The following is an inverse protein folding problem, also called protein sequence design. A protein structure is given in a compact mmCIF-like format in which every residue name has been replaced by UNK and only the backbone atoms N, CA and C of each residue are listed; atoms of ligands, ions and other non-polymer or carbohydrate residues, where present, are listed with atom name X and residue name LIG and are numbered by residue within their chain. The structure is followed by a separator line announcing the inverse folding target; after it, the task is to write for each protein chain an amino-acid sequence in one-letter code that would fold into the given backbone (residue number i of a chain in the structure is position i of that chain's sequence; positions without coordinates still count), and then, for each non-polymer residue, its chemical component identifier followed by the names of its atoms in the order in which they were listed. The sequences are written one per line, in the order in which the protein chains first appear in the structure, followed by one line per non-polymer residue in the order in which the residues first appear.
data_IF_697144469168
#
_entry.id   IF_697144469168
#
_cell.length_a   1.000
_cell.length_b   1.000
_cell.length_c   1.000
_cell.angle_alpha   90.00
_cell.angle_beta   90.00
_cell.angle_gamma   90.00
#
_symmetry.space_group_name_H-M   'P 1'
#
loop_
_entity.id
_entity.type
_entity.pdbx_description
1 polymer ?
#
# COMPACT_ATOMS: atom_id res chain seq x y z
N UNK A 1 -27.54 9.08 -1.48
CA UNK A 1 -26.68 9.73 -2.22
C UNK A 1 -25.41 8.82 -2.65
N UNK A 2 -25.20 8.78 -3.73
CA UNK A 2 -23.85 7.41 -3.95
C UNK A 2 -22.60 8.58 -4.47
N UNK A 3 -21.73 8.87 -3.68
CA UNK A 3 -20.24 9.64 -4.16
C UNK A 3 -19.75 8.90 -4.84
N UNK A 4 -19.50 9.17 -6.18
CA UNK A 4 -18.39 8.14 -7.09
C UNK A 4 -16.92 9.09 -6.27
N UNK A 5 -16.43 8.14 -5.51
CA UNK A 5 -15.22 8.07 -4.56
C UNK A 5 -14.16 7.34 -5.74
N UNK A 6 -14.31 7.18 -6.10
CA UNK A 6 -13.35 5.97 -7.14
C UNK A 6 -13.00 7.88 -8.29
N UNK A 7 -14.19 8.31 -8.89
CA UNK A 7 -13.35 9.09 -10.43
C UNK A 7 -12.61 10.36 -9.72
N UNK A 8 -12.10 10.43 -8.18
CA UNK A 8 -11.45 11.49 -8.05
C UNK A 8 -10.04 10.75 -8.33
N UNK A 9 -9.46 9.77 -7.77
CA UNK A 9 -8.65 8.94 -7.94
C UNK A 9 -8.12 8.75 -9.31
N UNK A 10 -8.87 8.88 -10.18
CA UNK A 10 -8.46 8.22 -11.71
C UNK A 10 -8.50 9.12 -13.03
N UNK A 11 -8.03 10.62 -12.34
CA UNK A 11 -8.45 11.28 -13.33
C UNK A 11 -6.79 11.39 -14.39
N UNK A 12 -6.54 10.38 -15.01
CA UNK A 12 -5.76 10.29 -16.10
C UNK A 12 -6.05 10.78 -17.40
N UNK A 13 -4.89 11.70 -17.91
CA UNK A 13 -4.46 11.95 -19.15
C UNK A 13 -4.54 10.53 -19.69
N UNK A 14 -5.22 10.14 -21.04
CA UNK A 14 -5.20 8.74 -21.44
C UNK A 14 -4.02 8.25 -22.10
N UNK A 15 -2.82 9.41 -22.26
CA UNK A 15 -1.94 9.38 -22.69
C UNK A 15 -0.24 8.78 -22.71
N UNK A 16 -0.16 8.73 -21.18
CA UNK A 16 0.51 8.03 -20.50
C UNK A 16 0.66 6.95 -19.62
N UNK A 17 1.87 5.97 -19.68
CA UNK A 17 1.82 4.67 -18.94
C UNK A 17 1.32 4.68 -17.81
N UNK A 18 0.40 4.29 -17.49
CA UNK A 18 -0.49 3.97 -15.73
C UNK A 18 0.23 3.78 -14.93
N UNK A 19 1.69 3.76 -15.29
CA UNK A 19 2.41 3.39 -14.27
C UNK A 19 3.78 4.31 -14.29
N UNK A 20 3.85 5.36 -13.57
CA UNK A 20 5.27 6.00 -13.04
C UNK A 20 5.82 6.12 -12.19
N UNK A 21 7.11 5.46 -12.26
CA UNK A 21 8.00 5.19 -11.73
C UNK A 21 8.94 6.26 -10.94
N UNK A 22 9.05 7.39 -11.37
CA UNK A 22 9.84 8.47 -11.28
C UNK A 22 9.24 9.48 -10.51
N UNK A 23 7.52 9.71 -10.55
CA UNK A 23 7.24 10.72 -9.93
C UNK A 23 5.83 11.17 -10.54
N UNK A 24 4.91 11.33 -9.35
CA UNK A 24 3.42 11.66 -10.07
C UNK A 24 3.44 13.13 -10.46
N UNK A 25 2.78 13.37 -11.53
CA UNK A 25 1.62 15.14 -11.29
C UNK A 25 0.57 15.00 -11.23
N UNK A 26 0.25 13.87 -10.42
CA UNK A 26 -1.02 14.09 -9.70
C UNK A 26 -0.83 14.42 -8.01
N UNK A 27 -1.69 15.19 -8.02
CA UNK A 27 -1.83 15.74 -6.80
C UNK A 27 -3.19 16.20 -6.13
N UNK A 28 -3.20 15.51 -5.13
CA UNK A 28 -4.55 15.08 -4.44
C UNK A 28 -4.59 14.82 -2.73
N UNK A 29 -3.86 16.02 -2.21
CA UNK A 29 -3.32 16.28 -0.59
C UNK A 29 -4.27 16.19 -0.10
N UNK A 30 -5.26 17.33 -0.69
CA UNK A 30 -6.72 17.17 0.17
C UNK A 30 -8.23 16.45 -0.05
N UNK A 31 -7.95 15.15 -0.90
CA UNK A 31 -9.01 14.20 -1.24
C UNK A 31 -10.04 14.09 0.15
N UNK A 32 -9.54 13.86 1.42
CA UNK A 32 -10.37 13.79 2.76
C UNK A 32 -11.38 14.95 2.95
N UNK A 33 -11.21 16.24 2.57
CA UNK A 33 -11.56 17.09 2.92
C UNK A 33 -13.09 17.52 2.73
N UNK A 34 -13.11 16.79 1.46
CA UNK A 34 -14.32 16.73 1.31
C UNK A 34 -15.30 15.80 1.36
N UNK A 35 -14.85 14.73 2.20
CA UNK A 35 -15.64 13.58 2.88
C UNK A 35 -16.53 13.78 4.17
N UNK A 36 -17.45 13.33 4.12
CA UNK A 36 -18.43 13.38 5.14
C UNK A 36 -17.74 13.05 6.47
N UNK A 37 -17.88 13.73 7.76
CA UNK A 37 -17.12 13.63 8.67
C UNK A 37 -17.87 12.29 9.24
N UNK A 38 -18.80 12.20 9.25
CA UNK A 38 -19.73 10.59 10.01
C UNK A 38 -19.16 9.36 9.39
N UNK A 39 -18.62 9.63 8.00
CA UNK A 39 -18.19 7.80 7.81
C UNK A 39 -17.23 7.01 8.39
N UNK A 40 -17.75 5.78 8.93
CA UNK A 40 -16.22 5.14 9.38
C UNK A 40 -15.23 5.15 8.76
N UNK A 41 -14.31 5.12 9.57
CA UNK A 41 -12.73 4.89 8.48
C UNK A 41 -12.51 3.15 8.28
N UNK A 42 -13.03 2.26 8.74
CA UNK A 42 -12.97 1.14 8.32
C UNK A 42 -14.04 0.88 6.51
N UNK A 43 -15.08 1.64 6.64
CA UNK A 43 -15.76 1.90 5.60
C UNK A 43 -15.16 2.55 4.44
N UNK A 44 -13.72 3.01 4.29
CA UNK A 44 -13.27 4.12 3.41
C UNK A 44 -12.55 3.27 2.21
N UNK A 45 -12.83 3.48 1.06
CA UNK A 45 -11.71 3.23 0.10
C UNK A 45 -10.53 3.71 0.31
N UNK A 46 -8.94 3.08 1.00
CA UNK A 46 -7.87 3.92 1.50
C UNK A 46 -6.51 3.47 0.41
N UNK A 47 -6.14 4.18 -0.16
CA UNK A 47 -4.84 2.99 -0.67
C UNK A 47 -3.67 4.22 -0.04
N UNK A 48 -2.75 3.28 0.36
CA UNK A 48 -1.49 2.92 0.90
C UNK A 48 -0.36 2.66 0.17
N UNK A 49 0.49 3.18 0.58
CA UNK A 49 1.98 2.72 0.27
C UNK A 49 2.49 1.52 0.95
N UNK A 50 2.69 0.02 0.89
CA UNK A 50 4.09 -0.86 1.51
C UNK A 50 5.35 -0.23 1.79
N UNK A 51 5.95 -0.82 2.49
CA UNK A 51 6.99 -0.86 3.32
C UNK A 51 7.68 0.47 2.78
N UNK A 52 6.62 1.98 3.42
CA UNK A 52 6.68 3.47 2.92
C UNK A 52 7.85 3.34 2.84
N UNK A 53 8.78 3.28 3.57
CA UNK A 53 10.07 3.80 3.87
C UNK A 53 11.06 3.30 2.92
N UNK A 54 10.94 2.43 2.06
CA UNK A 54 11.54 1.71 1.32
C UNK A 54 11.77 2.54 -0.26
N UNK A 55 12.66 3.27 0.01
CA UNK A 55 13.17 4.51 -1.21
C UNK A 55 14.18 4.31 -2.29
N UNK A 56 14.86 3.33 -1.51
CA UNK A 56 15.81 2.34 -2.30
C UNK A 56 16.96 2.18 -2.03
N UNK A 57 17.31 2.17 0.01
CA UNK A 57 18.07 1.35 0.44
C UNK A 57 18.27 0.16 0.12
N UNK A 58 19.30 -0.82 -0.07
CA UNK A 58 19.43 -1.81 -0.32
C UNK A 58 19.42 -2.22 -1.44
N UNK A 59 18.83 -1.39 -2.42
CA UNK A 59 18.76 -1.76 -4.16
C UNK A 59 17.72 -2.59 -4.34
N UNK A 60 17.41 -2.69 -5.63
CA UNK A 60 15.62 -3.37 -5.99
C UNK A 60 15.27 -4.34 -4.94
N UNK A 61 15.18 -5.14 -4.82
CA UNK A 61 15.25 -6.27 -3.83
C UNK A 61 14.46 -5.91 -3.03
N UNK A 62 14.71 -4.51 -2.38
CA UNK A 62 13.88 -3.83 -0.98
C UNK A 62 13.39 -2.42 -1.86
N UNK A 63 13.41 -2.02 -2.58
CA UNK A 63 12.96 -0.75 -2.94
C UNK A 63 11.36 -1.09 -3.87
N UNK A 64 10.50 -0.25 -2.65
CA UNK A 64 9.01 -0.89 -2.85
C UNK A 64 8.48 0.71 -2.83
N UNK A 65 9.15 1.49 -2.69
CA UNK A 65 8.48 2.84 -3.47
C UNK A 65 9.63 3.96 -4.43
N UNK A 66 9.37 4.82 -5.19
CA UNK A 66 10.21 5.73 -5.97
C UNK A 66 10.01 6.78 -4.78
N UNK A 67 8.32 7.49 -4.47
CA UNK A 67 8.83 8.62 -4.06
C UNK A 67 9.04 8.75 -2.58
N UNK A 68 9.41 10.48 -1.62
CA UNK A 68 9.31 9.90 -0.18
C UNK A 68 8.03 10.32 0.23
N UNK A 69 8.40 9.79 1.43
CA UNK A 69 6.78 9.70 2.18
C UNK A 69 6.24 11.27 2.16
N UNK A 70 7.02 12.32 2.05
CA UNK A 70 5.75 13.33 2.21
C UNK A 70 5.53 13.57 0.54
N UNK A 71 6.12 13.22 -0.97
CA UNK A 71 5.06 12.87 -2.12
C UNK A 71 4.26 11.74 -1.92
N UNK A 72 4.55 10.78 -1.34
CA UNK A 72 3.40 9.90 -1.57
C UNK A 72 1.87 10.28 -0.74
N UNK A 73 2.22 11.00 0.37
CA UNK A 73 1.13 11.70 0.86
C UNK A 73 0.32 12.51 -0.05
N UNK A 74 1.23 14.11 -0.73
CA UNK A 74 0.92 14.90 -1.69
C UNK A 74 0.16 14.10 -2.90
N UNK A 75 0.38 12.63 -3.23
CA UNK A 75 -0.03 12.04 -4.72
C UNK A 75 -1.56 11.63 -3.91
N UNK A 76 -1.51 11.38 -2.30
CA UNK A 76 -3.60 10.90 -2.03
C UNK A 76 -2.84 9.65 -1.22
N UNK A 77 -2.06 9.41 -1.28
CA UNK A 77 -1.78 7.97 -0.19
C UNK A 77 -2.01 8.71 1.43
N UNK A 78 -2.79 7.71 2.25
CA UNK A 78 -3.48 7.83 3.51
C UNK A 78 -3.39 6.57 3.90
N UNK A 79 -2.42 5.53 3.65
CA UNK A 79 -2.36 4.07 4.96
C UNK A 79 -0.81 4.19 4.42
N UNK A 80 0.12 4.18 5.50
CA UNK A 80 1.68 3.91 5.83
C UNK A 80 1.86 2.67 6.30
N UNK A 81 2.32 1.81 5.26
CA UNK A 81 3.21 0.53 6.41
C UNK A 81 4.65 0.83 6.75
N UNK A 82 4.53 0.74 7.89
CA UNK A 82 5.36 1.35 8.88
C UNK A 82 6.42 0.27 9.42
N UNK A 83 7.32 -0.15 9.00
CA UNK A 83 8.04 -1.62 9.78
C UNK A 83 8.94 -1.36 10.79
N UNK A 84 9.21 -1.46 12.08
CA UNK A 84 9.76 -1.06 12.81
C UNK A 84 10.47 -2.24 13.50
N UNK A 85 12.01 -2.00 13.20
CA UNK A 85 12.78 -2.92 14.12
C UNK A 85 13.00 -2.44 15.60
N UNK A 86 12.65 -2.78 16.68
CA UNK A 86 13.05 -2.63 18.36
C UNK A 86 14.50 -2.91 18.54
N UNK A 87 15.01 -1.67 18.54
CA UNK A 87 16.47 -1.78 18.41
C UNK A 87 16.77 -0.44 19.52
N UNK A 88 17.46 -1.15 20.74
CA UNK A 88 18.04 0.07 21.95
C UNK A 88 17.08 0.92 22.33
N UNK A 89 15.95 -0.02 22.93
CA UNK A 89 14.93 0.96 23.08
C UNK A 89 14.16 2.20 22.66
N UNK A 90 13.92 2.04 20.48
CA UNK A 90 13.71 2.95 19.97
C UNK A 90 13.48 1.59 18.73
N UNK A 91 12.71 2.38 17.78
CA UNK A 91 12.44 2.02 16.24
C UNK A 91 12.86 2.21 14.78
N UNK A 92 14.02 1.77 14.89
CA UNK A 92 14.45 1.62 13.70
C UNK A 92 13.91 1.33 12.60
N UNK A 93 13.70 1.98 11.73
CA UNK A 93 13.08 1.47 10.39
C UNK A 93 13.16 0.63 9.42
N UNK A 94 13.05 -0.59 9.21
CA UNK A 94 13.90 -1.59 8.67
C UNK A 94 12.66 -2.03 6.97
N UNK A 95 13.03 -2.83 6.18
CA UNK A 95 12.56 -3.55 5.37
C UNK A 95 13.12 -4.90 5.61
N UNK A 96 12.90 -6.57 5.98
CA UNK A 96 13.57 -7.45 6.48
C UNK A 96 14.94 -6.74 7.22
N UNK A 97 15.97 -7.43 7.22
CA UNK A 97 17.16 -7.48 7.64
C UNK A 97 18.19 -5.78 7.15
N UNK A 98 17.61 -5.01 6.12
CA UNK A 98 18.18 -3.81 5.52
C UNK A 98 17.51 -2.50 6.50
N UNK A 99 18.17 -1.75 6.92
CA UNK A 99 17.93 -0.62 7.35
C UNK A 99 17.52 0.76 6.71
N UNK A 100 16.29 1.35 7.09
CA UNK A 100 16.24 2.10 5.74
C UNK A 100 16.52 3.85 6.02
N UNK A 101 17.84 3.97 7.09
CA UNK A 101 18.35 4.76 7.06
C UNK A 101 17.32 6.50 8.34
N UNK A 102 16.29 5.72 8.34
CA UNK A 102 15.39 6.43 9.63
C UNK A 102 14.72 5.49 10.84
N UNK A 103 13.83 6.51 11.54
CA UNK A 103 13.03 6.03 12.58
C UNK A 103 12.00 6.33 12.91
N UNK A 104 11.62 5.51 13.70
CA UNK A 104 9.72 6.21 13.85
C UNK A 104 9.86 7.38 14.25
N UNK A 105 10.55 8.02 14.81
CA UNK A 105 10.21 9.82 15.02
C UNK A 105 10.48 10.40 13.48
N UNK A 106 11.57 9.98 12.72
CA UNK A 106 11.54 10.82 11.54
C UNK A 106 10.35 10.55 10.96
N UNK A 107 9.85 9.75 10.70
CA UNK A 107 8.50 9.21 9.77
C UNK A 107 7.03 9.64 10.87
N UNK A 108 7.14 9.85 11.98
CA UNK A 108 6.17 10.74 12.68
C UNK A 108 6.42 12.36 12.23
N UNK A 109 7.43 13.07 12.54
CA UNK A 109 7.65 14.19 12.12
C UNK A 109 7.49 14.73 10.37
N UNK A 110 7.70 13.52 9.43
CA UNK A 110 7.02 13.84 8.23
C UNK A 110 5.52 13.96 8.05
N UNK A 111 4.59 13.17 9.11
CA UNK A 111 3.78 12.99 8.92
C UNK A 111 2.75 14.09 9.65
N UNK A 112 3.51 14.73 10.55
CA UNK A 112 3.26 16.10 11.41
C UNK A 112 3.30 16.94 10.80
N UNK A 113 4.07 17.39 9.36
CA UNK A 113 4.73 17.84 8.13
C UNK A 113 3.06 18.26 7.79
N UNK A 114 3.25 17.11 7.12
CA UNK A 114 1.46 17.31 6.00
C UNK A 114 0.67 17.41 6.89
N UNK A 115 0.33 16.93 7.89
CA UNK A 115 -0.97 17.02 8.55
C UNK A 115 -1.22 18.55 9.13
N UNK A 116 -0.33 19.44 9.56
CA UNK A 116 -0.38 20.99 9.70
C UNK A 116 -0.47 21.42 8.70
N UNK A 117 -0.32 20.83 7.33
CA UNK A 117 -0.35 21.67 6.15
C UNK A 117 -1.86 21.02 5.86
N UNK A 118 -2.43 20.10 6.26
CA UNK A 118 -3.86 19.82 5.79
C UNK A 118 -4.91 19.21 6.93
N UNK A 119 -4.83 19.63 7.56
CA UNK A 119 -5.70 19.44 8.99
C UNK A 119 -6.76 18.86 9.07
N UNK A 120 -7.78 18.77 7.41
CA UNK A 120 -9.06 17.98 7.17
C UNK A 120 -8.17 16.59 6.90
N UNK A 121 -7.18 16.21 6.80
CA UNK A 121 -6.63 14.71 6.45
C UNK A 121 -6.89 13.96 7.71
N UNK A 122 -6.15 12.61 7.45
CA UNK A 122 -5.92 11.59 8.63
C UNK A 122 -4.83 10.74 8.05
N UNK A 123 -4.10 10.25 8.51
CA UNK A 123 -2.90 9.16 7.86
C UNK A 123 -3.59 7.80 8.97
N UNK A 124 -3.63 6.57 8.26
CA UNK A 124 -3.64 5.27 8.72
C UNK A 124 -2.57 4.93 9.10
N UNK A 125 -1.40 4.46 9.85
CA UNK A 125 -0.44 4.11 10.05
C UNK A 125 -0.21 2.87 10.43
N UNK A 126 0.12 1.70 9.52
CA UNK A 126 0.14 0.39 10.08
C UNK A 126 1.37 -0.22 10.83
N UNK A 127 1.31 -0.11 11.94
CA UNK A 127 3.07 -0.52 12.45
C UNK A 127 3.11 -1.71 13.17
N UNK A 128 4.32 -2.65 11.96
CA UNK A 128 4.46 -4.03 12.29
C UNK A 128 5.68 -4.22 12.94
N UNK A 129 6.30 -4.96 13.70
CA UNK A 129 7.41 -5.34 14.44
C UNK A 129 8.38 -6.17 13.46
N UNK A 130 8.96 -5.84 12.43
CA UNK A 130 9.99 -6.28 11.61
C UNK A 130 11.64 -6.47 12.43
N UNK A 131 11.83 -7.82 11.86
CA UNK A 131 13.60 -8.35 12.44
C UNK A 131 13.59 -8.25 13.42
N UNK A 132 15.03 -9.11 13.78
CA UNK A 132 15.60 -9.25 15.47
C UNK A 132 15.41 -8.01 16.21
N UNK A 133 14.63 -7.82 17.06
CA UNK A 133 15.28 -7.18 18.71
C UNK A 133 16.54 -7.45 19.25
N UNK A 134 16.55 -6.27 19.38
CA UNK A 134 18.06 -6.69 19.85
C UNK A 134 18.40 -5.31 21.21
N UNK A 135 19.11 -5.33 22.01
CA UNK A 135 19.53 -4.22 23.03
C UNK A 135 18.23 -4.00 23.56
N UNK A 136 17.36 -4.11 24.25
CA UNK A 136 16.46 -3.39 24.62
C UNK A 136 16.25 -3.85 25.95
N UNK A 137 15.48 -3.63 26.88
CA UNK A 137 15.47 -3.43 28.40
C UNK A 137 13.81 -3.32 28.27
N UNK A 138 13.42 -2.85 27.68
CA UNK A 138 11.75 -2.67 27.49
C UNK A 138 10.82 -3.45 26.51
N UNK A 139 10.08 -3.27 26.76
CA UNK A 139 8.86 -4.47 25.23
C UNK A 139 8.67 -3.22 24.21
N UNK A 140 8.33 -3.66 22.91
CA UNK A 140 8.13 -3.39 22.21
C UNK A 140 6.74 -2.17 22.50
N UNK A 141 5.74 -3.19 23.06
CA UNK A 141 4.33 -1.90 24.01
C UNK A 141 5.16 -0.69 24.72
N UNK A 142 6.37 -1.00 25.58
CA UNK A 142 6.21 0.44 26.42
C UNK A 142 7.65 1.50 25.38
N UNK A 143 8.24 0.53 24.78
CA UNK A 143 8.99 1.47 23.80
C UNK A 143 7.45 2.75 22.59
N UNK A 144 6.61 2.13 22.25
CA UNK A 144 6.05 2.47 21.85
C UNK A 144 5.03 3.61 22.21
N UNK A 145 4.65 3.31 23.50
CA UNK A 145 3.71 4.22 24.17
C UNK A 145 4.72 5.10 24.80
N UNK A 146 6.03 5.04 24.84
CA UNK A 146 7.23 6.17 24.82
C UNK A 146 6.80 7.55 23.48
N UNK A 147 6.97 7.11 22.59
CA UNK A 147 6.66 7.57 21.14
C UNK A 147 5.04 8.21 21.15
N UNK A 148 4.10 7.18 21.60
CA UNK A 148 2.81 7.76 21.80
C UNK A 148 2.65 9.11 22.86
N UNK A 149 3.02 9.35 23.68
CA UNK A 149 3.25 9.83 24.77
C UNK A 149 3.75 10.87 24.37
N UNK A 150 5.10 11.29 23.77
CA UNK A 150 5.71 12.27 23.05
C UNK A 150 5.11 13.53 22.06
N UNK A 151 3.92 12.52 21.60
CA UNK A 151 3.42 12.96 20.08
C UNK A 151 1.54 12.72 20.48
N UNK A 152 1.10 12.54 21.62
CA UNK A 152 0.16 12.61 22.03
C UNK A 152 -0.85 13.45 21.19
N UNK A 153 -0.27 14.94 20.93
CA UNK A 153 -1.17 15.82 19.88
C UNK A 153 -1.17 14.95 18.60
N UNK A 154 0.01 14.34 18.03
CA UNK A 154 -0.24 13.81 17.00
C UNK A 154 -1.48 12.56 16.55
N UNK A 155 -0.87 11.68 17.39
CA UNK A 155 -1.22 9.93 17.09
C UNK A 155 -2.80 10.30 18.21
N UNK A 156 -3.84 9.43 17.29
CA UNK A 156 -5.08 9.40 18.18
C UNK A 156 -5.22 8.44 18.96
N UNK A 157 -5.69 8.59 20.16
CA UNK A 157 -5.67 7.65 21.17
C UNK A 157 -7.35 7.03 21.04
N UNK A 158 -7.18 5.23 20.53
CA UNK A 158 -8.54 4.81 20.53
C UNK A 158 -9.41 5.09 21.58
N UNK A 159 -10.74 5.47 21.14
CA UNK A 159 -11.93 5.61 21.69
C UNK A 159 -12.95 4.34 21.39
N UNK A 160 -12.65 3.68 20.09
CA UNK A 160 -13.41 2.70 19.63
C UNK A 160 -12.09 2.09 18.68
N UNK A 161 -12.93 0.80 17.82
CA UNK A 161 -12.38 0.07 17.13
C UNK A 161 -13.19 0.60 15.58
N UNK A 162 -13.94 1.65 15.81
CA UNK A 162 -14.47 1.83 14.18
C UNK A 162 -14.65 3.77 14.12
N UNK A 163 -13.77 4.19 14.61
CA UNK A 163 -14.15 5.49 14.21
C UNK A 163 -15.02 6.08 12.78
N UNK A 164 -15.44 7.43 13.44
CA UNK A 164 -15.08 8.35 12.34
C UNK A 164 -14.31 9.17 12.30
N UNK A 165 -14.54 9.68 10.86
CA UNK A 165 -13.29 10.56 9.95
C UNK A 165 -13.08 12.28 10.62
N UNK A 166 -14.26 12.47 10.87
CA UNK A 166 -14.50 13.77 12.44
C UNK A 166 -13.56 13.79 13.51
N UNK A 167 -13.32 12.39 14.02
CA UNK A 167 -12.72 11.82 15.44
C UNK A 167 -11.48 11.77 15.34
N UNK A 168 -10.90 11.92 13.71
CA UNK A 168 -9.67 11.21 13.15
C UNK A 168 -8.83 12.25 13.15
N UNK A 169 -9.72 13.35 11.99
CA UNK A 169 -9.07 14.25 11.05
C UNK A 169 -7.44 15.13 12.03
N UNK A 170 -6.68 15.48 11.38
CA UNK A 170 -5.48 16.17 11.54
C UNK A 170 -4.57 14.69 12.92
N UNK A 171 -4.92 13.82 12.46
CA UNK A 171 -4.34 12.75 13.36
C UNK A 171 -3.64 11.31 12.55
N UNK A 172 -2.71 10.32 13.02
CA UNK A 172 -2.26 9.60 13.14
C UNK A 172 -3.39 8.23 13.43
N UNK A 173 -4.01 7.50 12.98
CA UNK A 173 -4.76 6.33 13.63
C UNK A 173 -3.64 5.21 13.01
N UNK A 174 -3.17 4.46 14.14
CA UNK A 174 -2.49 3.59 14.50
C UNK A 174 -3.47 2.35 13.76
N UNK A 175 -2.76 1.40 12.83
CA UNK A 175 -3.31 -0.28 12.57
C UNK A 175 -2.07 -1.27 13.46
N UNK A 176 -2.68 -1.55 14.12
CA UNK A 176 -1.91 -2.18 15.52
C UNK A 176 -1.66 -3.32 15.18
N UNK A 177 0.12 -4.16 14.65
CA UNK A 177 0.10 -5.38 14.37
C UNK A 177 1.33 -5.87 14.87
N UNK A 178 1.28 -5.02 16.15
CA UNK A 178 2.84 -6.20 17.12
C UNK A 178 2.45 -6.12 18.49
N UNK A 179 3.38 -7.15 19.28
CA UNK A 179 2.76 -7.72 20.45
C UNK A 179 2.74 -6.16 21.50
N UNK A 180 1.44 -6.12 21.87
CA UNK A 180 0.70 -5.41 23.13
C UNK A 180 -0.21 -5.94 24.29
N UNK A 181 -0.25 -5.36 25.73
CA UNK A 181 -1.22 -6.04 26.36
C UNK A 181 -2.54 -5.01 26.34
N UNK A 182 -2.15 -4.08 25.83
CA UNK A 182 -2.79 -2.48 25.39
C UNK A 182 -3.63 -2.29 23.73
N UNK A 183 -4.81 -2.20 24.19
CA UNK A 183 -5.34 -1.23 22.60
C UNK A 183 -4.70 -0.13 22.14
N UNK A 184 -4.27 0.43 21.59
CA UNK A 184 -3.55 1.69 21.30
C UNK A 184 -3.87 2.06 19.72
N UNK A 185 -4.84 1.22 19.25
CA UNK A 185 -5.40 1.38 17.64
C UNK A 185 -6.43 0.87 16.98
N UNK A 186 -6.18 0.84 15.92
CA UNK A 186 -7.07 -0.72 15.63
C UNK A 186 -6.34 -1.74 15.07
N UNK A 187 -7.46 -2.80 16.01
CA UNK A 187 -6.82 -4.01 16.15
C UNK A 187 -6.41 -4.78 14.31
N UNK A 188 -5.46 -5.18 14.09
CA UNK A 188 -5.24 -5.49 12.86
C UNK A 188 -5.83 -6.89 12.05
N UNK A 189 -6.16 -7.81 13.68
CA UNK A 189 -6.82 -9.02 13.54
C UNK A 189 -7.77 -8.77 13.51
N UNK A 190 -8.34 -7.53 13.39
CA UNK A 190 -10.02 -7.28 13.40
C UNK A 190 -10.20 -7.39 11.97
N UNK A 191 -8.91 -7.42 11.31
CA UNK A 191 -9.64 -7.20 9.45
C UNK A 191 -9.51 -8.69 9.12
N UNK A 192 -10.11 -8.61 7.93
CA UNK A 192 -10.08 -9.10 6.90
C UNK A 192 -9.08 -8.87 5.80
N UNK A 193 -8.04 -10.09 5.94
CA UNK A 193 -6.79 -9.45 5.41
C UNK A 193 -6.18 -10.44 4.40
N UNK A 194 -6.26 -9.99 2.52
CA UNK A 194 -5.21 -10.53 1.79
C UNK A 194 -3.64 -9.91 1.66
N UNK A 195 -2.72 -11.04 2.82
CA UNK A 195 -1.59 -11.09 2.90
C UNK A 195 -0.61 -10.41 1.87
N UNK A 196 0.96 -10.22 1.73
CA UNK A 196 1.27 -9.65 1.20
C UNK A 196 2.36 -11.57 0.77
N UNK A 197 2.71 -11.97 -0.42
CA UNK A 197 2.89 -13.03 -0.61
C UNK A 197 4.19 -13.16 -1.14
N UNK A 198 5.17 -14.42 -0.50
CA UNK A 198 6.19 -14.89 -0.93
C UNK A 198 5.90 -15.25 -2.64
N UNK A 199 7.06 -14.86 -3.19
CA UNK A 199 7.30 -15.05 -4.73
C UNK A 199 7.91 -16.62 -4.65
N UNK A 200 8.02 -17.69 -5.43
CA UNK A 200 9.57 -18.33 -5.52
C UNK A 200 9.90 -17.82 -6.99
N UNK A 201 9.25 -17.10 -7.93
CA UNK A 201 9.13 -16.84 -9.00
C UNK A 201 8.58 -15.97 -9.95
N UNK A 202 9.03 -15.04 -11.02
CA UNK A 202 7.98 -14.78 -11.36
C UNK A 202 6.92 -15.14 -11.95
N UNK A 203 6.48 -16.22 -12.11
CA UNK A 203 5.34 -17.02 -12.37
C UNK A 203 4.07 -17.22 -11.46
N UNK A 204 4.46 -16.58 -10.15
CA UNK A 204 3.51 -16.43 -8.79
C UNK A 204 2.33 -14.83 -9.19
N UNK A 205 2.82 -14.43 -10.01
CA UNK A 205 2.43 -13.04 -10.41
C UNK A 205 0.81 -13.11 -10.56
N UNK A 206 0.33 -14.37 -11.56
CA UNK A 206 -1.08 -14.64 -12.07
C UNK A 206 -1.90 -15.39 -10.68
N UNK A 207 -0.94 -16.11 -10.22
CA UNK A 207 -1.41 -16.49 -8.67
C UNK A 207 -2.16 -15.26 -7.53
N UNK A 208 -1.32 -14.38 -7.71
CA UNK A 208 -1.41 -13.03 -6.48
C UNK A 208 -2.26 -12.22 -6.65
N UNK A 209 -2.51 -12.47 -8.71
CA UNK A 209 -3.41 -11.47 -9.05
C UNK A 209 -4.49 -12.13 -8.98
N UNK A 210 -4.61 -13.28 -8.95
CA UNK A 210 -6.01 -14.01 -9.04
C UNK A 210 -6.74 -14.53 -7.72
N UNK A 211 -5.34 -14.03 -6.96
CA UNK A 211 -6.15 -13.63 -5.07
C UNK A 211 -6.48 -11.89 -4.77
N UNK A 212 -6.00 -11.66 -5.86
CA UNK A 212 -6.41 -10.03 -5.62
C UNK A 212 -7.68 -9.99 -5.97
N UNK A 213 -7.62 -10.48 -6.86
CA UNK A 213 -9.20 -10.13 -8.33
C UNK A 213 -10.23 -10.69 -6.85
N UNK A 214 -9.90 -12.67 -6.64
CA UNK A 214 -11.29 -12.94 -5.99
C UNK A 214 -11.38 -12.42 -4.46
N UNK A 215 -10.22 -11.47 -3.83
CA UNK A 215 -10.64 -10.76 -2.88
C UNK A 215 -11.34 -9.45 -3.09
N UNK A 216 -11.45 -8.74 -4.09
CA UNK A 216 -12.03 -7.89 -4.80
C UNK A 216 -13.09 -8.07 -4.59
N UNK A 217 -13.63 -9.17 -5.46
CA UNK A 217 -14.87 -10.09 -5.77
C UNK A 217 -16.03 -10.11 -4.70
N UNK A 218 -15.12 -10.29 -3.62
CA UNK A 218 -15.96 -10.72 -1.90
C UNK A 218 -16.35 -9.19 -1.47
N UNK A 219 -15.73 -8.24 -1.75
CA UNK A 219 -16.16 -6.92 -1.26
C UNK A 219 -17.58 -6.52 -0.58
N UNK A 220 -18.48 -7.18 -2.29
CA UNK A 220 -19.93 -6.76 -1.59
C UNK A 220 -20.57 -7.76 -0.67
N UNK A 221 -20.22 -9.07 -0.78
CA UNK A 221 -20.99 -9.72 -0.13
C UNK A 221 -20.30 -9.86 1.55
N UNK A 222 -19.28 -9.55 1.70
CA UNK A 222 -17.96 -9.51 2.73
C UNK A 222 -18.12 -8.36 3.38
N UNK A 223 -18.51 -8.20 4.87
CA UNK A 223 -18.25 -6.81 5.23
C UNK A 223 -17.30 -6.13 5.47
N UNK A 224 -17.53 -4.73 5.91
CA UNK A 224 -16.07 -4.03 5.62
C UNK A 224 -15.32 -4.39 6.66
N UNK A 225 -14.61 -3.78 7.04
CA UNK A 225 -12.93 -3.75 7.25
C UNK A 225 -12.34 -4.60 6.66
N UNK A 226 -11.23 -4.61 5.66
CA UNK A 226 -10.64 -5.30 4.73
C UNK A 226 -9.45 -4.52 4.67
N UNK A 227 -8.27 -5.24 4.82
CA UNK A 227 -6.72 -5.15 4.26
C UNK A 227 -6.26 -5.45 2.94
N UNK A 228 -5.46 -5.51 2.20
CA UNK A 228 -4.95 -5.97 0.83
C UNK A 228 -4.09 -5.72 0.33
N UNK A 229 -2.78 -6.42 0.46
CA UNK A 229 -1.85 -6.09 -0.15
C UNK A 229 -0.69 -6.56 -1.34
N UNK A 230 -1.12 -5.82 -2.10
CA UNK A 230 -1.13 -6.05 -3.82
C UNK A 230 0.17 -6.24 -4.03
N UNK A 231 1.46 -6.72 -3.09
CA UNK A 231 2.63 -7.04 -2.58
C UNK A 231 3.17 -7.84 -3.16
N UNK A 232 4.59 -8.45 -3.39
CA UNK A 232 4.89 -9.73 -3.24
C UNK A 232 6.60 -9.49 -2.85
N UNK A 233 7.72 -10.62 -2.68
CA UNK A 233 8.76 -10.23 -2.56
C UNK A 233 9.47 -12.06 -2.75
N UNK A 234 10.48 -11.58 -2.62
CA UNK A 234 11.51 -13.13 -2.40
C UNK A 234 12.19 -13.40 -3.83
N UNK A 235 11.49 -14.41 -5.04
CA UNK A 235 12.10 -15.15 -6.44
C UNK A 235 11.77 -14.17 -7.27
N UNK A 236 11.27 -12.62 -6.46
CA UNK A 236 10.39 -11.56 -7.96
C UNK A 236 10.63 -9.85 -6.96
N UNK A 237 10.90 -9.10 -7.64
CA UNK A 237 11.19 -7.63 -7.73
C UNK A 237 9.92 -7.19 -7.04
N UNK A 238 10.07 -6.08 -6.00
CA UNK A 238 8.32 -5.21 -6.09
C UNK A 238 8.01 -4.64 -7.29
N UNK A 239 8.87 -4.31 -7.91
CA UNK A 239 9.22 -3.53 -9.46
C UNK A 239 8.06 -4.37 -10.30
N UNK A 240 8.33 -5.40 -10.32
CA UNK A 240 8.26 -6.62 -11.29
C UNK A 240 6.68 -6.77 -10.78
N UNK A 241 6.50 -7.04 -9.56
CA UNK A 241 5.38 -7.05 -9.24
C UNK A 241 4.04 -5.90 -9.11
N UNK A 242 4.59 -5.15 -9.09
CA UNK A 242 3.67 -3.62 -9.40
C UNK A 242 3.52 -3.42 -10.83
N UNK A 243 4.37 -3.66 -11.84
CA UNK A 243 4.09 -2.84 -12.99
C UNK A 243 4.18 -4.12 -13.99
N UNK A 244 5.03 -5.62 -14.15
CA UNK A 244 5.15 -6.59 -14.54
C UNK A 244 6.11 -6.23 -15.71
N UNK A 245 7.18 -5.18 -15.29
CA UNK A 245 8.31 -4.81 -16.35
C UNK A 245 9.46 -5.37 -15.72
N UNK A 246 10.39 -5.60 -15.91
CA UNK A 246 12.19 -5.95 -15.64
C UNK A 246 13.08 -4.84 -14.61
N UNK A 247 12.55 -3.69 -15.16
CA UNK A 247 13.19 -2.79 -14.04
C UNK A 247 12.74 -1.40 -14.29
N UNK A 248 13.10 -0.38 -13.61
CA UNK A 248 11.98 0.88 -13.16
C UNK A 248 12.59 1.79 -14.85
N UNK A 249 11.51 2.17 -15.40
CA UNK A 249 11.68 2.81 -16.59
C UNK A 249 10.74 3.57 -17.36
N UNK A 250 10.13 4.55 -17.90
CA UNK A 250 9.08 4.66 -18.52
C UNK A 250 9.11 4.63 -20.04
N UNK A 251 8.16 3.52 -20.29
CA UNK A 251 8.81 2.75 -21.79
C UNK A 251 9.33 1.32 -21.89
N UNK A 252 9.94 0.78 -20.77
CA UNK A 252 10.28 -0.61 -20.49
C UNK A 252 9.96 -1.36 -21.00
N UNK A 253 9.87 -2.39 -22.09
CA UNK A 253 8.63 -3.10 -22.16
C UNK A 253 8.04 -4.34 -21.39
N UNK A 254 7.15 -4.80 -21.05
CA UNK A 254 6.78 -5.67 -20.21
C UNK A 254 7.70 -6.81 -20.41
N UNK A 255 7.59 -8.27 -19.06
CA UNK A 255 8.25 -9.31 -19.40
C UNK A 255 7.54 -10.39 -19.88
N UNK A 256 8.54 -10.75 -21.07
CA UNK A 256 7.45 -11.88 -21.51
C UNK A 256 7.72 -12.98 -21.09
N UNK A 257 6.48 -13.98 -21.41
CA UNK A 257 6.32 -15.20 -20.52
C UNK A 257 7.29 -16.19 -21.58
N UNK A 258 7.25 -15.98 -22.94
CA UNK A 258 7.71 -17.06 -23.72
C UNK A 258 6.85 -17.65 -24.44
N UNK A 259 5.55 -17.76 -23.25
CA UNK A 259 4.30 -18.19 -23.98
C UNK A 259 3.68 -17.20 -25.51
N UNK A 260 2.92 -18.21 -26.63
CA UNK A 260 2.35 -17.59 -27.37
C UNK A 260 1.23 -17.99 -27.76
N UNK A 261 0.09 -17.38 -28.58
CA UNK A 261 -1.61 -17.58 -28.72
C UNK A 261 -0.67 -18.30 -30.61
N UNK A 262 -1.75 -19.56 -30.58
CA UNK A 262 -3.11 -19.81 -30.21
C UNK A 262 -2.75 -21.17 -29.28
N UNK A 263 -1.67 -21.13 -29.23
CA UNK A 263 -1.02 -22.44 -28.53
C UNK A 263 -1.61 -22.55 -26.49
N UNK A 264 -1.35 -21.20 -26.31
CA UNK A 264 -1.44 -21.15 -24.95
C UNK A 264 -2.90 -19.99 -24.70
N UNK A 265 -4.21 -20.05 -25.31
CA UNK A 265 -4.85 -18.54 -25.62
C UNK A 265 -5.74 -18.91 -24.74
N UNK A 266 -5.72 -19.85 -23.62
CA UNK A 266 -6.77 -19.99 -22.80
C UNK A 266 -6.08 -19.78 -21.18
N UNK A 267 -4.90 -19.75 -21.70
CA UNK A 267 -3.69 -19.28 -20.10
C UNK A 267 -3.82 -17.96 -19.57
N UNK A 268 -3.58 -17.66 -19.09
CA UNK A 268 -3.61 -16.22 -18.31
C UNK A 268 -4.36 -15.50 -19.30
N UNK A 269 -5.58 -15.37 -18.86
CA UNK A 269 -6.33 -14.83 -19.76
C UNK A 269 -6.53 -12.85 -19.58
N UNK A 270 -6.31 -12.92 -18.14
CA UNK A 270 -5.76 -11.28 -17.65
C UNK A 270 -4.35 -10.53 -18.15
N UNK A 271 -3.70 -11.20 -18.42
CA UNK A 271 -2.09 -10.74 -18.89
C UNK A 271 -2.40 -10.34 -20.65
N UNK A 272 -1.37 -9.62 -20.88
CA UNK A 272 -1.81 -8.54 -22.30
C UNK A 272 -1.06 -9.69 -23.08
N UNK A 273 -1.50 -9.61 -24.65
CA UNK A 273 -1.38 -10.25 -25.48
C UNK A 273 -0.30 -9.64 -26.30
N UNK A 274 0.55 -9.32 -26.79
CA UNK A 274 1.70 -7.97 -27.06
C UNK A 274 2.72 -8.93 -28.27
N UNK A 275 3.12 -7.92 -29.16
CA UNK A 275 4.10 -8.22 -30.13
C UNK A 275 3.37 -9.50 -31.59
N UNK A 276 2.46 -9.22 -31.52
CA UNK A 276 0.93 -10.26 -32.48
C UNK A 276 1.81 -9.87 -34.01
N UNK A 277 1.73 -11.23 -34.58
CA UNK A 277 1.91 -11.55 -35.92
C UNK A 277 1.16 -12.57 -36.74
N UNK A 278 0.22 -11.95 -37.36
CA UNK A 278 -0.65 -13.05 -37.76
C UNK A 278 -1.11 -14.01 -37.31
N UNK A 279 -1.92 -13.34 -35.94
CA UNK A 279 -3.15 -13.83 -34.98
C UNK A 279 -2.21 -14.24 -34.07
N UNK A 280 -0.65 -14.74 -33.94
CA UNK A 280 0.29 -15.28 -33.18
C UNK A 280 0.70 -13.92 -32.04
N UNK A 281 0.01 -14.05 -30.99
CA UNK A 281 0.92 -12.78 -30.23
C UNK A 281 1.77 -13.62 -29.05
N UNK A 282 2.61 -13.08 -28.32
CA UNK A 282 3.45 -13.32 -27.11
C UNK A 282 2.35 -12.95 -26.05
N UNK A 283 2.16 -13.85 -25.21
CA UNK A 283 1.86 -13.25 -23.72
C UNK A 283 2.84 -12.55 -23.02
N UNK A 284 2.86 -11.15 -22.73
CA UNK A 284 3.87 -10.54 -21.53
C UNK A 284 3.28 -11.12 -20.00
N UNK A 285 3.95 -10.69 -19.24
CA UNK A 285 3.19 -10.37 -17.38
C UNK A 285 2.71 -9.08 -17.47
N UNK A 286 2.23 -9.02 -16.58
CA UNK A 286 1.37 -7.67 -16.27
C UNK A 286 1.32 -7.18 -14.59
N UNK A 287 1.78 -6.05 -14.61
CA UNK A 287 1.62 -5.84 -12.57
C UNK A 287 0.34 -5.37 -12.38
N UNK A 288 0.13 -6.58 -10.60
CA UNK A 288 -0.66 -5.75 -10.07
C UNK A 288 -1.31 -4.59 -9.78
N UNK A 289 -0.78 -3.76 -9.89
CA UNK A 289 -1.46 -2.32 -9.93
C UNK A 289 -2.21 -2.05 -11.24
N UNK A 290 -1.85 -2.50 -12.23
CA UNK A 290 -2.36 -1.87 -13.70
C UNK A 290 -3.44 -3.33 -13.93
N UNK A 291 -3.26 -4.54 -12.98
CA UNK A 291 -4.57 -5.64 -13.53
C UNK A 291 -5.77 -5.35 -12.50
N UNK A 292 -5.24 -4.68 -11.43
CA UNK A 292 -6.15 -4.33 -10.23
C UNK A 292 -6.96 -2.77 -10.92
N UNK A 293 -6.33 -2.06 -11.73
CA UNK A 293 -6.94 -0.63 -11.64
C UNK A 293 -8.17 -1.04 -13.23
N UNK A 294 -7.39 -1.86 -14.19
CA UNK A 294 -8.30 -2.10 -15.26
C UNK A 294 -9.94 -2.50 -14.62
N UNK A 295 -9.84 -3.73 -13.77
CA UNK A 295 -10.37 -4.34 -13.19
C UNK A 295 -11.41 -3.87 -12.25
N UNK A 296 -11.16 -2.91 -11.58
CA UNK A 296 -11.38 -1.95 -10.86
C UNK A 296 -12.43 -1.05 -11.60
N UNK A 297 -11.96 -0.78 -12.80
CA UNK A 297 -12.57 0.59 -14.09
C UNK A 297 -14.10 -0.64 -14.69
N UNK A 298 -13.61 -1.69 -14.87
CA UNK A 298 -14.41 -2.58 -15.76
C UNK A 298 -15.49 -3.25 -14.78
N UNK A 299 -15.32 -3.01 -13.50
CA UNK A 299 -16.31 -3.93 -12.60
C UNK A 299 -17.34 -2.53 -11.55
N UNK A 300 -16.85 -1.73 -11.67
CA UNK A 300 -17.80 -0.52 -10.68
C UNK A 300 -17.62 -0.61 -9.43
N UNK A 301 -16.34 -0.99 -8.83
CA UNK A 301 -16.19 -1.14 -7.43
C UNK A 301 -16.61 0.06 -6.28
N UNK A 302 -17.25 -0.02 -5.42
CA UNK A 302 -17.54 1.23 -4.82
C UNK A 302 -16.95 0.73 -3.41
N UNK A 303 -16.16 0.27 -2.88
CA UNK A 303 -15.45 0.28 -1.92
C UNK A 303 -14.07 -1.22 -2.08
N UNK A 304 -13.07 -0.60 -1.71
CA UNK A 304 -12.35 -1.47 -1.50
C UNK A 304 -11.39 -1.93 -0.09
N UNK A 305 -11.78 -1.37 0.78
CA UNK A 305 -10.61 -1.10 2.27
C UNK A 305 -9.54 -0.32 1.90
N UNK A 306 -8.83 -0.62 2.89
CA UNK A 306 -7.06 -0.49 2.82
C UNK A 306 -6.32 -1.25 1.92
N UNK A 307 -5.97 -0.45 0.62
CA UNK A 307 -5.03 -1.06 0.07
C UNK A 307 -3.54 -0.78 0.37
N UNK A 308 -2.47 -2.04 -0.03
CA UNK A 308 -1.08 -1.45 0.18
C UNK A 308 -0.38 -1.76 -0.81
N UNK A 309 0.24 -1.14 -1.47
CA UNK A 309 0.85 -1.19 -3.14
C UNK A 309 2.05 -0.47 -2.85
N UNK A 310 3.05 -1.58 -3.93
CA UNK A 310 4.33 -0.77 -4.42
C UNK A 310 4.20 0.23 -5.25
N UNK A 311 5.12 1.02 -5.24
CA UNK A 311 5.57 1.84 -6.34
C UNK A 311 4.20 2.59 -6.73
N UNK A 312 3.55 3.93 -5.38
CA UNK A 312 2.51 4.91 -5.73
C UNK A 312 3.39 6.33 -6.37
N UNK A 313 2.61 6.40 -7.52
CA UNK A 313 2.76 7.27 -8.19
C UNK A 313 1.73 7.39 -9.51
#
# INVERSE_FOLDING_TARGET
MFYPLFSLLIGLSLSQSLYNYQSSNVYNATWMSNLDNGIPIREMSIIGSHSSMGTGTGGWAFKTQSNSLMNQMMIGMRALDIRCRHYRNGFSIHDRFVYLNTDLQGVLDTVRSFLSSYPMETILMHIVEEYDASGNSQSFEDTYLSYQASNSDLIWTPTSQNPVLGEVRGKIVIIQDFPARGIHGLLYTTFTVLPHKYFNTNWDQYDKWTAVKSFLGATNSAGKSRISFWTGHGGSFPYFVASGKSSPGNGDPRLSTALTTPGFKKWYPDFPRVACFIGICTIAFEGINILAYNYLNDQGYTYLGIVFTNFVG
#
